data_IF_651255044946
#
_entry.id   IF_651255044946
#
_cell.length_a   1.000
_cell.length_b   1.000
_cell.length_c   1.000
_cell.angle_alpha   90.00
_cell.angle_beta   90.00
_cell.angle_gamma   90.00
#
_symmetry.space_group_name_H-M   'P 1'
#
loop_
_entity.id
_entity.type
_entity.pdbx_description
1 polymer ?
#
# COMPACT_ATOMS: atom_id res chain seq x y z
N UNK A 1 -21.71 -8.70 5.23
CA UNK A 1 -21.25 -7.19 5.34
C UNK A 1 -20.60 -7.70 6.97
N UNK A 2 -19.30 -7.68 6.93
CA UNK A 2 -18.80 -7.11 8.58
C UNK A 2 -18.40 -5.99 9.29
N UNK A 3 -19.18 -5.73 10.42
CA UNK A 3 -19.00 -4.48 11.30
C UNK A 3 -17.75 -4.04 11.31
N UNK A 4 -17.33 -3.07 11.20
CA UNK A 4 -15.66 -2.92 12.27
C UNK A 4 -15.71 -1.41 12.28
N UNK A 5 -15.39 -0.95 13.96
CA UNK A 5 -15.43 0.44 14.38
C UNK A 5 -14.09 0.98 14.90
N UNK A 6 -14.00 2.62 14.29
CA UNK A 6 -12.95 2.99 14.03
C UNK A 6 -12.28 3.13 15.20
N UNK A 7 -11.04 2.78 15.03
CA UNK A 7 -10.09 2.56 16.88
C UNK A 7 -9.33 3.86 17.02
N UNK A 8 -8.61 4.26 15.65
CA UNK A 8 -8.27 5.50 15.29
C UNK A 8 -8.05 6.37 14.15
N UNK A 9 -7.53 7.93 13.93
CA UNK A 9 -7.34 8.59 12.62
C UNK A 9 -6.29 9.17 12.78
N UNK A 10 -5.38 9.44 11.62
CA UNK A 10 -3.93 10.02 11.35
C UNK A 10 -4.47 10.80 10.54
N UNK A 11 -4.17 12.39 10.75
CA UNK A 11 -3.86 12.82 9.62
C UNK A 11 -2.61 13.65 9.31
N UNK A 12 -2.11 12.88 8.05
CA UNK A 12 -0.32 13.36 7.64
C UNK A 12 -0.45 14.31 7.21
N UNK A 13 -1.53 14.59 6.23
CA UNK A 13 -1.48 16.22 5.83
C UNK A 13 -2.44 16.79 6.07
N UNK A 14 -2.70 17.31 4.92
CA UNK A 14 -4.49 18.46 4.75
C UNK A 14 -5.13 17.59 3.79
N UNK A 15 -4.41 16.49 2.93
CA UNK A 15 -4.78 15.76 2.14
C UNK A 15 -5.02 14.00 2.63
N UNK A 16 -3.96 14.30 3.18
CA UNK A 16 -3.43 12.46 3.34
C UNK A 16 -4.25 12.19 4.59
N UNK A 17 -4.82 11.07 5.17
CA UNK A 17 -4.95 10.43 6.28
C UNK A 17 -5.02 8.87 6.21
N UNK A 18 -5.44 8.54 7.54
CA UNK A 18 -5.18 6.96 7.74
C UNK A 18 -6.34 6.68 8.87
N UNK A 19 -7.15 5.92 8.69
CA UNK A 19 -7.99 5.09 9.42
C UNK A 19 -7.86 3.89 10.35
N UNK A 20 -7.70 3.74 11.07
CA UNK A 20 -7.18 2.20 12.07
C UNK A 20 -8.70 1.81 12.46
N UNK A 21 -9.32 0.50 11.96
CA UNK A 21 -10.68 0.06 12.53
C UNK A 21 -10.35 -1.19 13.47
N UNK A 22 -10.77 -1.89 14.17
CA UNK A 22 -11.26 -3.15 14.66
C UNK A 22 -11.33 -4.62 13.61
N UNK A 23 -10.53 -5.36 13.87
CA UNK A 23 -10.44 -6.47 13.27
C UNK A 23 -11.97 -7.57 13.67
N UNK A 24 -12.23 -7.99 12.38
CA UNK A 24 -13.28 -9.60 12.47
C UNK A 24 -12.16 -10.53 12.79
N UNK A 25 -12.38 -11.31 13.67
CA UNK A 25 -11.60 -12.32 13.94
C UNK A 25 -11.58 -13.38 12.48
N UNK A 26 -12.86 -13.50 12.02
CA UNK A 26 -12.63 -14.31 10.89
C UNK A 26 -12.14 -13.52 9.57
N UNK A 27 -11.91 -12.28 9.62
CA UNK A 27 -10.96 -11.40 8.29
C UNK A 27 -9.64 -11.99 7.70
N UNK A 28 -9.67 -12.64 7.11
CA UNK A 28 -8.38 -12.97 6.33
C UNK A 28 -7.62 -12.17 5.25
N UNK A 29 -6.50 -12.21 5.12
CA UNK A 29 -6.09 -11.32 3.92
C UNK A 29 -4.37 -11.51 3.92
N UNK A 30 -3.87 -11.47 2.19
CA UNK A 30 -2.31 -11.58 2.58
C UNK A 30 -2.18 -10.28 2.18
N UNK A 31 -0.61 -9.95 2.23
CA UNK A 31 -0.06 -8.69 2.51
C UNK A 31 -0.20 -8.14 0.89
N UNK A 32 -0.31 -6.91 0.36
CA UNK A 32 -0.50 -6.01 -0.81
C UNK A 32 -2.37 -6.67 -1.65
N UNK A 33 -3.30 -7.22 -1.00
CA UNK A 33 -4.53 -6.92 -1.15
C UNK A 33 -5.00 -5.76 -0.84
N UNK A 34 -5.90 -5.80 -1.34
CA UNK A 34 -7.37 -4.53 -1.30
C UNK A 34 -8.66 -5.14 -0.25
N UNK A 35 -9.36 -4.91 0.55
CA UNK A 35 -10.05 -4.67 0.99
C UNK A 35 -11.18 -4.04 0.45
N UNK A 36 -12.23 -4.28 0.36
CA UNK A 36 -14.18 -3.26 -0.14
C UNK A 36 -14.43 -2.76 1.30
N UNK A 37 -14.43 -1.56 1.87
CA UNK A 37 -14.53 -0.69 2.74
C UNK A 37 -15.49 0.40 2.22
N UNK A 38 -16.48 0.63 3.39
CA UNK A 38 -17.21 1.77 3.61
C UNK A 38 -17.86 2.05 4.57
N UNK A 39 -18.96 3.43 4.29
CA UNK A 39 -20.11 3.44 5.36
C UNK A 39 -21.63 3.79 4.88
N UNK A 40 -22.76 3.66 5.55
CA UNK A 40 -24.26 3.88 5.47
C UNK A 40 -23.52 5.99 5.42
N UNK A 41 -23.81 6.37 4.18
CA UNK A 41 -24.01 7.67 3.57
C UNK A 41 -25.53 8.26 3.64
N UNK A 42 -25.10 9.18 4.44
CA UNK A 42 -26.74 9.81 4.68
C UNK A 42 -27.25 10.68 3.43
N UNK A 43 -26.24 11.08 2.82
CA UNK A 43 -26.11 11.69 1.25
C UNK A 43 -27.37 10.85 0.57
N UNK A 44 -27.16 9.46 0.33
CA UNK A 44 -26.95 9.03 -0.75
C UNK A 44 -27.99 7.45 -0.40
N UNK A 45 -28.11 7.55 1.03
CA UNK A 45 -29.43 6.56 1.88
C UNK A 45 -28.95 5.45 1.56
N UNK A 46 -27.61 4.71 1.27
CA UNK A 46 -27.16 3.29 0.96
C UNK A 46 -25.51 3.25 1.41
N UNK A 47 -25.22 2.19 1.48
CA UNK A 47 -23.54 1.94 1.65
C UNK A 47 -22.89 2.29 0.69
N UNK A 48 -21.86 2.99 0.76
CA UNK A 48 -20.80 3.41 -0.11
C UNK A 48 -19.57 2.75 0.17
N UNK A 49 -19.19 1.89 -0.92
CA UNK A 49 -18.07 1.33 -0.53
C UNK A 49 -17.18 1.11 -1.83
N UNK A 50 -15.94 1.03 -1.57
CA UNK A 50 -14.78 1.13 -2.35
C UNK A 50 -13.55 0.18 -2.08
N UNK A 51 -12.74 -0.13 -2.90
CA UNK A 51 -11.75 -0.66 -2.52
C UNK A 51 -9.99 0.02 -2.20
N UNK A 52 -9.84 -0.07 -0.87
CA UNK A 52 -8.60 0.30 -0.41
C UNK A 52 -7.71 -0.91 0.04
N UNK A 53 -6.39 -0.55 -0.20
CA UNK A 53 -4.84 -1.63 -0.26
C UNK A 53 -5.25 -1.21 1.75
N UNK A 54 -4.93 -2.57 2.02
CA UNK A 54 -4.76 -3.16 3.85
C UNK A 54 -3.34 -2.32 4.00
N UNK A 55 -3.26 -1.56 4.91
CA UNK A 55 -2.16 -0.88 5.61
C UNK A 55 -1.61 -2.22 6.50
N UNK A 56 -1.94 -2.35 7.44
CA UNK A 56 -1.78 -3.45 8.40
C UNK A 56 -0.89 -4.43 7.62
N UNK A 57 -0.17 -5.05 8.05
CA UNK A 57 0.32 -6.50 7.68
C UNK A 57 -0.68 -7.71 8.68
N UNK A 58 -0.60 -9.12 7.74
CA UNK A 58 -1.60 -10.26 8.24
C UNK A 58 -1.62 -10.43 9.35
N UNK A 59 -0.50 -10.61 10.20
CA UNK A 59 -0.67 -10.61 11.34
C UNK A 59 -1.51 -9.69 12.83
N UNK A 60 -1.25 -8.13 11.74
CA UNK A 60 -2.17 -7.44 13.03
C UNK A 60 -3.32 -7.27 13.65
N UNK A 61 -3.74 -6.95 14.87
CA UNK A 61 -5.16 -7.09 15.38
C UNK A 61 -6.05 -6.35 15.22
N UNK A 62 -5.66 -4.73 14.41
CA UNK A 62 -6.34 -3.95 14.20
C UNK A 62 -6.01 -3.76 11.94
N UNK A 63 -7.13 -3.89 11.43
CA UNK A 63 -7.38 -3.21 10.26
C UNK A 63 -6.44 -2.07 10.13
N UNK A 64 -5.82 -0.84 8.96
CA UNK A 64 -5.44 0.21 8.69
C UNK A 64 -5.64 0.63 7.42
N UNK A 65 -6.41 1.76 6.79
CA UNK A 65 -6.53 2.38 5.55
C UNK A 65 -5.97 3.40 5.45
N UNK A 66 -5.18 3.71 4.17
CA UNK A 66 -4.32 5.03 3.45
C UNK A 66 -5.64 5.62 2.85
N UNK A 67 -6.00 6.91 2.67
CA UNK A 67 -6.99 7.38 1.59
C UNK A 67 -6.36 8.88 1.74
N UNK A 68 -7.01 9.97 0.66
CA UNK A 68 -6.70 11.11 0.31
C UNK A 68 -8.28 11.82 0.20
N UNK A 69 -8.03 12.90 0.62
CA UNK A 69 -9.00 14.06 0.87
C UNK A 69 -10.18 14.37 -0.39
N UNK A 70 -11.47 14.24 -0.33
CA UNK A 70 -11.71 15.53 -1.39
C UNK A 70 -11.64 14.80 -3.28
N UNK A 71 -11.34 13.67 -2.82
CA UNK A 71 -11.23 12.90 -4.29
C UNK A 71 -13.16 12.47 -4.67
N UNK A 72 -13.80 12.27 -3.77
CA UNK A 72 -15.06 11.32 -4.03
C UNK A 72 -16.05 11.24 -2.92
N UNK A 73 -17.17 10.98 -3.04
CA UNK A 73 -17.98 11.07 -2.08
C UNK A 73 -17.89 10.07 -0.78
N UNK A 74 -16.95 9.16 -0.94
CA UNK A 74 -17.14 8.04 0.18
C UNK A 74 -15.77 8.98 0.94
N UNK A 75 -14.84 9.32 0.28
CA UNK A 75 -13.69 9.62 0.80
C UNK A 75 -13.70 10.87 1.21
N UNK A 76 -15.16 11.83 1.23
CA UNK A 76 -15.36 12.76 1.85
C UNK A 76 -16.01 13.09 3.37
N UNK A 77 -16.71 11.46 3.63
CA UNK A 77 -17.41 10.95 4.54
C UNK A 77 -16.45 10.30 5.13
N UNK A 78 -15.33 9.52 4.74
CA UNK A 78 -14.20 8.84 5.38
C UNK A 78 -12.99 10.04 6.48
N UNK A 79 -13.38 11.13 5.57
CA UNK A 79 -12.07 11.80 6.25
C UNK A 79 -12.74 12.74 7.51
N UNK A 80 -14.31 12.94 7.91
CA UNK A 80 -14.69 13.08 8.66
C UNK A 80 -15.79 12.19 9.88
N UNK A 81 -14.54 10.93 9.30
CA UNK A 81 -15.52 9.71 10.42
C UNK A 81 -14.58 10.25 11.64
N UNK A 82 -15.16 9.31 13.18
CA UNK A 82 -14.82 9.87 14.44
C UNK A 82 -14.61 8.52 15.00
N UNK A 83 -13.32 8.32 16.39
CA UNK A 83 -13.34 7.37 16.79
C UNK A 83 -14.62 6.75 17.39
N UNK A 84 -14.89 5.48 17.09
CA UNK A 84 -16.28 4.50 17.93
C UNK A 84 -17.55 4.66 16.21
N UNK A 85 -17.23 5.56 15.67
CA UNK A 85 -17.91 5.28 14.15
C UNK A 85 -17.40 3.73 13.13
N UNK A 86 -19.00 3.39 12.71
CA UNK A 86 -18.86 1.75 12.41
C UNK A 86 -19.10 2.42 10.84
N UNK A 87 -18.09 1.32 10.70
CA UNK A 87 -17.67 1.09 8.80
C UNK A 87 -18.09 -0.34 8.07
N UNK A 88 -18.54 -0.40 7.43
CA UNK A 88 -18.72 -1.70 6.74
C UNK A 88 -17.54 -2.28 5.74
N UNK A 89 -17.01 -3.44 5.87
CA UNK A 89 -16.20 -4.65 5.07
C UNK A 89 -16.82 -5.72 4.65
N UNK A 90 -16.38 -5.67 3.06
CA UNK A 90 -16.60 -7.23 2.64
C UNK A 90 -16.01 -8.16 3.34
N UNK A 91 -16.11 -9.22 3.12
CA UNK A 91 -15.15 -10.15 4.08
C UNK A 91 -14.32 -10.52 2.99
N UNK A 92 -14.53 -10.28 1.36
CA UNK A 92 -13.40 -10.99 0.87
C UNK A 92 -12.97 -10.16 -0.02
N UNK A 93 -10.95 -10.17 0.03
CA UNK A 93 -9.88 -9.38 -1.07
C UNK A 93 -9.77 -10.36 -1.71
N UNK A 94 -9.06 -9.04 -2.18
CA UNK A 94 -8.15 -9.29 -3.57
C UNK A 94 -7.16 -8.30 -3.65
N UNK A 95 -6.24 -8.45 -4.66
CA UNK A 95 -5.18 -7.91 -5.53
C UNK A 95 -4.31 -8.51 -6.13
N UNK A 96 -3.54 -7.62 -7.04
CA UNK A 96 -2.16 -8.23 -7.99
C UNK A 96 -0.82 -7.81 -7.12
N UNK A 97 -0.35 -7.44 -5.96
CA UNK A 97 0.35 -7.21 -5.61
C UNK A 97 0.60 -8.30 -4.34
N UNK A 98 0.61 -9.28 -5.10
CA UNK A 98 0.73 -10.92 -4.04
C UNK A 98 2.34 -11.45 -3.75
N UNK A 99 2.89 -11.37 -3.52
CA UNK A 99 4.44 -12.64 -3.34
C UNK A 99 4.51 -13.48 -4.16
N UNK A 100 3.16 -14.48 -4.26
CA UNK A 100 2.73 -15.66 -4.84
C UNK A 100 2.93 -15.48 -6.67
N UNK A 101 2.50 -13.50 -6.82
CA UNK A 101 2.80 -13.60 -8.72
C UNK A 101 4.06 -13.17 -8.91
N UNK A 102 5.18 -13.31 -7.91
CA UNK A 102 6.63 -13.00 -8.23
C UNK A 102 7.71 -14.40 -8.73
N UNK A 103 7.85 -14.39 -9.36
CA UNK A 103 9.03 -15.83 -9.45
C UNK A 103 9.90 -15.69 -8.61
N UNK A 104 10.00 -16.82 -7.84
CA UNK A 104 10.92 -16.72 -7.10
C UNK A 104 12.50 -16.52 -7.23
N UNK A 105 13.58 -16.64 -6.16
CA UNK A 105 14.55 -16.29 -6.42
C UNK A 105 15.09 -14.55 -6.91
N UNK A 106 14.51 -13.51 -6.88
CA UNK A 106 15.25 -12.67 -6.50
C UNK A 106 15.56 -12.32 -5.40
N UNK A 107 17.09 -11.39 -5.31
CA UNK A 107 17.86 -10.97 -4.38
C UNK A 107 16.84 -9.69 -3.96
N UNK A 108 16.83 -8.89 -4.76
CA UNK A 108 15.77 -7.51 -4.33
C UNK A 108 14.66 -7.26 -4.68
N UNK A 109 13.95 -7.28 -3.35
CA UNK A 109 12.42 -6.80 -3.77
C UNK A 109 12.32 -5.18 -4.07
N UNK A 110 12.01 -4.43 -5.22
CA UNK A 110 11.68 -2.96 -5.18
C UNK A 110 10.45 -2.73 -5.59
N UNK A 111 10.07 -1.95 -4.31
CA UNK A 111 8.73 -1.04 -4.26
C UNK A 111 8.59 0.03 -4.93
N UNK A 112 8.04 0.29 -6.04
CA UNK A 112 8.08 1.36 -6.30
C UNK A 112 6.39 2.37 -6.03
N UNK A 113 6.28 3.21 -4.84
CA UNK A 113 5.32 3.62 -5.00
C UNK A 113 5.07 5.44 -5.07
N UNK A 114 3.54 5.94 -5.46
CA UNK A 114 3.23 7.15 -5.65
C UNK A 114 2.06 7.68 -4.82
N UNK A 115 2.16 8.57 -3.80
CA UNK A 115 1.19 8.95 -3.40
C UNK A 115 0.85 7.96 -2.24
N UNK A 116 -0.44 7.72 -2.28
CA UNK A 116 -1.07 6.82 -1.56
C UNK A 116 -1.24 5.02 -2.08
N UNK A 117 -0.45 4.91 -2.91
CA UNK A 117 -0.24 3.78 -3.46
C UNK A 117 1.50 3.24 -2.60
N UNK A 118 1.47 3.68 -1.46
CA UNK A 118 2.30 3.73 -0.13
C UNK A 118 1.83 2.16 0.18
N UNK A 119 0.41 2.44 0.86
CA UNK A 119 -0.87 2.01 1.45
C UNK A 119 -0.49 0.10 1.20
N UNK A 120 -0.14 -0.66 0.30
CA UNK A 120 -0.33 -2.32 -0.02
C UNK A 120 1.16 -2.34 0.49
N UNK A 121 2.20 -1.44 0.39
CA UNK A 121 3.69 -1.54 0.85
C UNK A 121 3.75 -1.86 2.30
N UNK A 122 2.94 -0.67 3.16
CA UNK A 122 3.63 -1.05 4.29
C UNK A 122 2.82 -2.07 4.95
N UNK A 123 1.71 -2.68 3.99
CA UNK A 123 1.58 -4.38 4.42
C UNK A 123 2.79 -5.51 4.30
N UNK A 124 3.22 -5.12 2.95
CA UNK A 124 4.06 -5.75 1.84
C UNK A 124 5.45 -6.20 3.01
N UNK A 125 6.44 -5.00 3.63
CA UNK A 125 7.34 -4.53 3.68
C UNK A 125 7.56 -5.22 5.40
N UNK A 126 6.40 -5.45 5.97
CA UNK A 126 5.91 -6.43 7.77
C UNK A 126 5.18 -7.53 7.32
N UNK A 127 5.59 -8.10 6.02
CA UNK A 127 5.03 -9.66 6.25
C UNK A 127 6.30 -10.77 6.19
N UNK A 128 6.38 -11.41 7.17
CA UNK A 128 7.31 -11.91 7.87
C UNK A 128 7.71 -13.13 6.33
N UNK A 129 7.30 -13.69 5.61
CA UNK A 129 7.18 -14.78 4.49
C UNK A 129 8.24 -13.68 3.41
N UNK A 130 8.14 -12.37 3.43
CA UNK A 130 9.10 -11.32 2.19
C UNK A 130 9.78 -10.83 2.76
N UNK A 131 9.70 -10.71 4.47
CA UNK A 131 10.96 -10.39 4.71
C UNK A 131 12.12 -11.36 4.85
N UNK A 132 11.90 -12.91 4.81
CA UNK A 132 12.21 -14.31 4.56
C UNK A 132 12.77 -14.54 3.65
N UNK A 133 11.92 -14.09 2.29
CA UNK A 133 12.11 -14.16 0.67
C UNK A 133 13.50 -13.57 -0.14
N UNK A 134 13.49 -12.54 0.70
CA UNK A 134 14.54 -11.33 -0.30
C UNK A 134 15.88 -10.63 0.64
N UNK A 135 16.75 -10.69 0.24
CA UNK A 135 18.39 -10.33 0.88
C UNK A 135 17.72 -8.54 1.31
N UNK A 136 17.45 -7.94 0.35
CA UNK A 136 16.94 -6.47 0.23
C UNK A 136 15.89 -6.01 0.10
N UNK A 137 15.09 -5.38 0.45
CA UNK A 137 13.75 -4.54 0.40
C UNK A 137 14.09 -3.05 0.33
N UNK A 138 13.85 -3.16 -1.30
CA UNK A 138 13.72 -1.32 -1.76
C UNK A 138 12.63 -0.35 -1.83
N UNK A 139 11.83 0.39 -0.79
CA UNK A 139 11.07 1.40 -1.42
C UNK A 139 11.42 2.52 -1.40
N UNK A 140 10.98 2.83 -2.68
CA UNK A 140 10.50 4.41 -2.95
C UNK A 140 9.63 4.71 -3.21
N UNK A 141 9.04 6.07 -2.38
CA UNK A 141 7.89 6.39 -2.27
C UNK A 141 8.15 7.71 -2.45
N UNK A 142 7.26 8.57 -3.68
CA UNK A 142 7.20 9.59 -4.48
C UNK A 142 5.88 10.58 -4.06
N UNK A 143 5.87 11.47 -3.53
CA UNK A 143 4.83 12.70 -3.00
C UNK A 143 5.41 13.67 -3.65
N UNK A 144 4.15 14.53 -3.61
CA UNK A 144 4.53 15.92 -4.35
C UNK A 144 4.89 16.88 -2.85
N UNK A 145 4.46 16.83 -2.27
CA UNK A 145 5.40 17.40 -0.51
C UNK A 145 5.29 16.83 0.21
N UNK A 146 6.25 17.06 1.04
CA UNK A 146 6.65 16.24 2.02
C UNK A 146 6.32 15.74 2.98
N UNK A 147 4.42 16.92 3.43
CA UNK A 147 3.80 16.14 4.60
C UNK A 147 3.07 15.58 3.51
N UNK A 148 2.79 15.14 2.30
CA UNK A 148 1.84 13.72 1.81
C UNK A 148 3.20 12.83 1.92
N UNK A 149 4.08 12.80 2.18
CA UNK A 149 4.74 11.06 3.05
C UNK A 149 4.46 10.64 4.10
N UNK A 150 3.35 10.18 3.83
CA UNK A 150 2.40 9.62 5.30
C UNK A 150 3.30 8.18 5.47
N UNK A 151 3.26 8.11 6.56
CA UNK A 151 4.34 6.58 7.82
C UNK A 151 6.11 7.25 7.19
N UNK A 152 6.21 8.39 7.35
CA UNK A 152 7.88 8.99 6.49
C UNK A 152 8.64 8.69 8.14
N UNK A 153 7.91 9.07 9.19
CA UNK A 153 8.58 8.24 10.28
C UNK A 153 8.93 7.01 10.49
N UNK A 154 8.08 5.93 10.53
CA UNK A 154 8.01 5.15 10.77
C UNK A 154 8.83 4.02 9.77
N UNK A 155 8.91 4.64 9.09
CA UNK A 155 9.67 4.20 7.21
C UNK A 155 11.09 4.86 7.84
N UNK A 156 11.18 5.43 7.71
CA UNK A 156 12.80 6.21 8.29
C UNK A 156 13.54 5.74 9.24
N UNK A 157 12.90 5.71 10.36
CA UNK A 157 13.48 4.36 11.36
C UNK A 157 12.91 3.41 11.30
N UNK A 158 12.76 2.28 10.39
CA UNK A 158 12.47 1.35 10.04
C UNK A 158 11.49 0.56 11.23
N UNK A 159 10.84 1.36 11.48
CA UNK A 159 9.83 0.79 12.48
C UNK A 159 10.24 0.30 14.25
N UNK A 160 11.09 1.46 14.70
CA UNK A 160 11.69 1.36 15.83
C UNK A 160 10.53 1.75 16.95
N UNK A 161 9.36 1.47 16.54
CA UNK A 161 8.32 0.90 17.87
C UNK A 161 7.58 0.14 17.33
N UNK A 162 8.32 -0.81 16.89
CA UNK A 162 7.64 -1.93 16.45
C UNK A 162 9.10 -3.04 16.61
N UNK A 163 9.81 -3.62 17.97
CA UNK A 163 11.29 -4.18 17.55
C UNK A 163 11.39 -5.10 17.45
N UNK A 164 10.17 -6.25 17.25
CA UNK A 164 10.34 -7.26 16.73
C UNK A 164 10.61 -7.03 14.78
N UNK A 165 9.85 -6.01 14.68
CA UNK A 165 9.58 -6.49 12.86
C UNK A 165 11.12 -5.13 12.64
N UNK A 166 11.61 -4.25 13.34
CA UNK A 166 12.73 -3.39 13.25
C UNK A 166 13.92 -4.40 13.27
N UNK A 167 14.36 -5.30 13.96
CA UNK A 167 15.14 -6.37 14.48
C UNK A 167 15.45 -7.01 12.69
N UNK A 168 14.06 -7.26 12.50
CA UNK A 168 14.41 -8.23 11.23
C UNK A 168 14.84 -6.83 9.80
N UNK A 169 14.17 -5.75 9.71
CA UNK A 169 14.83 -5.08 8.41
C UNK A 169 15.21 -4.57 8.75
N UNK A 170 16.11 -4.41 10.09
CA UNK A 170 17.11 -2.95 10.05
C UNK A 170 18.56 -3.19 9.12
N UNK A 171 18.65 -4.59 8.80
CA UNK A 171 19.60 -4.30 7.58
C UNK A 171 19.66 -4.71 6.29
N UNK A 172 17.93 -4.63 6.04
CA UNK A 172 17.06 -5.17 4.94
C UNK A 172 16.31 -4.12 4.44
N UNK A 173 15.55 -3.54 5.10
CA UNK A 173 14.94 -2.13 4.04
C UNK A 173 16.06 -0.84 4.22
N UNK A 174 15.95 -0.38 2.75
CA UNK A 174 16.06 1.07 2.44
C UNK A 174 14.83 1.46 1.63
N UNK A 175 14.69 2.63 2.56
CA UNK A 175 13.79 3.70 1.94
C UNK A 175 14.19 4.80 1.73
N UNK A 176 13.42 4.93 0.17
CA UNK A 176 14.22 6.60 -0.48
C UNK A 176 12.86 7.27 -0.92
N UNK A 177 12.55 8.51 0.17
CA UNK A 177 11.71 9.21 -0.21
C UNK A 177 12.09 10.32 -1.02
N UNK A 178 11.00 10.88 -2.36
CA UNK A 178 10.97 11.58 -2.68
C UNK A 178 10.03 12.70 -3.12
N UNK A 179 10.51 13.78 -3.16
CA UNK A 179 9.62 14.82 -2.78
C UNK A 179 9.76 16.12 -4.17
N UNK A 180 8.91 15.85 -5.10
CA UNK A 180 8.89 17.01 -6.31
C UNK A 180 8.93 17.75 -6.56
N UNK A 181 8.25 18.67 -5.39
CA UNK A 181 8.02 20.02 -5.52
C UNK A 181 9.56 21.07 -4.55
N UNK A 182 10.13 19.83 -4.15
CA UNK A 182 11.59 20.47 -3.56
C UNK A 182 12.76 19.84 -4.34
N UNK A 183 12.27 19.28 -5.82
CA UNK A 183 13.79 19.60 -6.96
C UNK A 183 14.18 18.12 -7.42
N UNK A 184 13.58 16.66 -6.47
CA UNK A 184 13.43 15.59 -6.43
C UNK A 184 13.08 15.39 -7.65
N UNK A 185 13.72 14.21 -8.28
CA UNK A 185 12.96 13.71 -9.64
C UNK A 185 12.13 12.54 -9.16
N UNK A 186 11.16 12.28 -10.07
CA UNK A 186 10.20 11.32 -10.38
C UNK A 186 10.90 9.95 -10.36
N UNK A 187 10.53 8.67 -9.56
CA UNK A 187 10.69 7.77 -10.11
C UNK A 187 10.62 7.44 -11.58
N UNK A 188 11.86 7.04 -11.83
CA UNK A 188 12.41 6.29 -13.38
C UNK A 188 12.97 5.23 -13.55
N UNK A 189 12.90 4.56 -14.94
CA UNK A 189 13.66 3.33 -14.81
C UNK A 189 15.24 3.02 -14.37
N UNK A 190 15.67 3.85 -13.73
CA UNK A 190 16.88 3.77 -13.47
C UNK A 190 17.12 3.11 -12.03
N UNK A 191 15.86 3.43 -11.14
CA UNK A 191 16.03 2.59 -9.90
C UNK A 191 15.84 0.83 -10.10
N UNK A 192 15.51 0.27 -11.52
CA UNK A 192 15.03 -0.62 -11.69
C UNK A 192 16.35 -1.58 -12.53
N UNK A 193 16.48 -2.65 -11.66
CA UNK A 193 17.99 -3.47 -12.10
C UNK A 193 17.63 -4.87 -12.78
N UNK A 194 18.63 -5.43 -13.71
CA UNK A 194 18.33 -7.06 -13.77
C UNK A 194 18.29 -7.80 -12.46
N UNK A 195 17.62 -8.60 -12.63
CA UNK A 195 17.02 -9.52 -11.48
C UNK A 195 16.36 -9.48 -9.87
N UNK A 196 15.99 -7.57 -10.52
CA UNK A 196 15.03 -7.49 -9.19
C UNK A 196 13.38 -8.23 -9.19
N UNK A 197 12.80 -8.25 -8.29
CA UNK A 197 11.43 -8.47 -8.15
C UNK A 197 10.56 -7.26 -7.60
N UNK A 198 9.73 -6.58 -8.55
CA UNK A 198 9.29 -5.40 -8.65
C UNK A 198 7.65 -5.39 -8.31
N UNK A 199 7.44 -4.62 -7.30
CA UNK A 199 6.24 -4.41 -7.24
C UNK A 199 5.88 -2.71 -7.40
N UNK A 200 4.80 -2.37 -8.20
CA UNK A 200 4.10 -0.86 -8.24
C UNK A 200 3.00 -0.64 -8.27
N UNK A 201 2.63 0.24 -7.18
CA UNK A 201 1.73 1.10 -6.64
C UNK A 201 1.15 2.29 -6.98
N UNK A 202 0.60 3.07 -7.94
CA UNK A 202 0.33 4.45 -8.08
C UNK A 202 -0.69 4.88 -8.78
N UNK A 203 -0.50 5.95 -9.74
CA UNK A 203 -1.61 6.37 -10.83
C UNK A 203 -1.26 5.68 -12.15
N UNK A 204 -2.48 5.58 -13.00
CA UNK A 204 -2.71 4.97 -14.14
C UNK A 204 -1.15 5.29 -14.74
N UNK A 205 -0.93 6.63 -15.13
CA UNK A 205 0.07 6.71 -15.91
C UNK A 205 1.61 6.19 -15.48
N UNK A 206 1.92 6.37 -13.65
CA UNK A 206 2.73 6.04 -13.42
C UNK A 206 2.87 4.22 -13.97
N UNK A 207 2.00 3.26 -13.07
CA UNK A 207 1.89 1.99 -13.44
C UNK A 207 2.20 1.27 -15.07
N UNK A 208 1.83 2.61 -15.92
CA UNK A 208 2.15 2.11 -17.63
C UNK A 208 3.82 2.54 -17.87
N UNK A 209 4.23 3.18 -17.21
CA UNK A 209 5.66 4.17 -17.05
C UNK A 209 6.40 2.66 -16.60
N UNK A 210 5.93 2.05 -15.66
CA UNK A 210 6.88 0.50 -14.61
C UNK A 210 6.52 -0.41 -15.92
N UNK A 211 5.27 -0.50 -16.46
CA UNK A 211 4.98 -1.85 -17.44
C UNK A 211 6.22 -1.70 -18.48
N UNK A 212 6.53 -0.61 -18.67
CA UNK A 212 7.51 -0.59 -20.00
C UNK A 212 8.90 -0.97 -19.76
N UNK A 213 9.01 0.31 -18.64
CA UNK A 213 10.53 -0.10 -18.08
C UNK A 213 10.62 -1.62 -18.13
N UNK A 214 9.87 -2.19 -17.21
CA UNK A 214 9.87 -3.73 -16.57
C UNK A 214 10.30 -4.71 -17.92
N UNK A 215 9.13 -4.03 -18.94
CA UNK A 215 9.42 -5.10 -20.46
C UNK A 215 10.51 -4.64 -20.96
N UNK A 216 11.17 -3.58 -21.04
CA UNK A 216 12.52 -3.48 -22.08
C UNK A 216 13.16 -3.68 -21.21
N UNK A 217 13.65 -3.93 -19.98
CA UNK A 217 14.24 -5.14 -19.55
C UNK A 217 14.49 -6.67 -19.61
N UNK A 218 13.32 -6.70 -20.47
CA UNK A 218 12.97 -8.17 -20.87
C UNK A 218 12.17 -9.24 -19.39
N UNK A 219 11.83 -8.66 -18.41
CA UNK A 219 10.89 -8.70 -17.70
C UNK A 219 9.60 -8.96 -17.62
N UNK A 220 8.73 -10.23 -17.43
CA UNK A 220 7.51 -10.60 -17.52
C UNK A 220 6.44 -9.84 -16.14
N UNK A 221 5.29 -9.71 -16.79
CA UNK A 221 4.69 -9.46 -15.70
C UNK A 221 3.78 -10.86 -15.06
N UNK A 222 3.60 -10.49 -13.80
CA UNK A 222 3.55 -11.71 -12.74
C UNK A 222 1.45 -11.72 -12.76
N UNK A 223 0.96 -12.78 -12.77
CA UNK A 223 -0.50 -13.00 -12.31
C UNK A 223 -1.20 -14.54 -11.50
N UNK A 224 -2.25 -14.40 -11.67
CA UNK A 224 -3.07 -15.61 -10.62
C UNK A 224 -2.94 -17.15 -11.52
N UNK A 225 -2.29 -16.85 -12.98
CA UNK A 225 -1.52 -17.96 -13.71
C UNK A 225 -0.55 -17.65 -14.06
N UNK A 226 0.22 -17.43 -13.67
CA UNK A 226 1.69 -17.09 -14.54
C UNK A 226 2.24 -16.17 -13.37
N UNK A 227 3.75 -16.90 -12.37
CA UNK A 227 4.38 -16.33 -11.89
C UNK A 227 5.26 -14.82 -12.96
N UNK A 228 5.74 -13.73 -12.79
CA UNK A 228 6.62 -13.01 -13.37
C UNK A 228 7.55 -12.10 -12.56
N UNK A 229 8.57 -10.98 -12.97
CA UNK A 229 9.30 -10.44 -12.52
C UNK A 229 8.55 -9.12 -11.60
N UNK A 230 7.43 -8.52 -12.60
CA UNK A 230 6.76 -7.85 -11.75
C UNK A 230 5.28 -7.90 -11.66
N UNK A 231 5.19 -6.88 -10.39
CA UNK A 231 3.39 -6.87 -10.60
C UNK A 231 3.57 -5.38 -10.44
N UNK A 232 1.86 -5.05 -10.78
CA UNK A 232 1.62 -3.66 -10.38
C UNK A 232 -0.08 -3.76 -9.82
N UNK A 233 -0.58 -2.46 -9.32
CA UNK A 233 -1.45 -1.99 -8.95
C UNK A 233 -1.92 -0.74 -9.38
N UNK A 234 -3.54 -0.27 -9.55
CA UNK A 234 -3.62 1.13 -10.11
C UNK A 234 -4.08 1.66 -8.83
N UNK A 235 -3.38 2.47 -7.86
CA UNK A 235 -4.45 2.97 -6.53
C UNK A 235 -5.52 3.86 -6.63
N UNK A 236 -5.70 4.17 -7.78
CA UNK A 236 -7.27 4.39 -7.96
C UNK A 236 -7.79 4.02 -9.34
N UNK A 237 -8.90 3.48 -9.38
CA UNK A 237 -10.02 3.23 -10.41
C UNK A 237 -10.94 4.46 -10.48
N UNK A 238 -10.95 5.46 -11.13
CA UNK A 238 -11.77 6.19 -11.48
C UNK A 238 -13.21 5.45 -11.53
N UNK A 239 -14.16 5.32 -11.65
CA UNK A 239 -15.69 4.99 -12.11
C UNK A 239 -16.19 6.15 -11.84
#
# INVERSE_FOLDING_TARGET
MIKVNVTNIVHWSDRTFSIKTTRDESFRFESGEFAMIGMMSDKYKKNVIRAYSVVSPPWAENLEFLSIKNVGPLTNELSNVKVGDELVLLPKTTGTLRNAFLTPGGKRLLLLATGTGLAPFMSTIRDLDIIESFDTIELVHSARHRDDLAYNKELTTIFEDEPDIHELLKDKLIYTPLVTSEGDQRIDNRFIEPGDRVMACGNMQFNYDVVEWCKDLGMTEGSNRETGEFVIEKAFVDQ
#
